data_IF_197379891303
#
_entry.id   IF_197379891303
#
_cell.length_a   1.000
_cell.length_b   1.000
_cell.length_c   1.000
_cell.angle_alpha   90.00
_cell.angle_beta   90.00
_cell.angle_gamma   90.00
#
_symmetry.space_group_name_H-M   'P 1'
#
loop_
_entity.id
_entity.type
_entity.pdbx_description
1 polymer ?
#
# COMPACT_ATOMS: atom_id res chain seq x y z
N UNK A 1 15.19 33.12 -3.19
CA UNK A 1 13.99 33.29 -3.41
C UNK A 1 13.69 31.76 -2.61
N UNK A 2 12.95 31.69 -1.43
CA UNK A 2 12.15 31.06 0.00
C UNK A 2 10.99 29.99 -1.33
N UNK A 3 11.31 28.73 -0.86
CA UNK A 3 10.52 27.84 -1.21
C UNK A 3 8.88 28.23 -0.62
N UNK A 4 8.11 28.24 -1.61
CA UNK A 4 6.89 28.84 -0.76
C UNK A 4 6.24 27.74 -0.16
N UNK A 5 6.60 26.47 -0.36
CA UNK A 5 6.59 25.39 0.26
C UNK A 5 6.91 25.18 1.71
N UNK A 6 7.82 26.00 1.71
CA UNK A 6 8.60 25.74 3.04
C UNK A 6 8.65 26.69 4.80
N UNK A 7 7.30 27.50 4.49
CA UNK A 7 6.85 28.35 5.42
C UNK A 7 5.61 28.03 6.42
N UNK A 8 5.62 28.31 7.48
CA UNK A 8 4.67 28.31 8.27
C UNK A 8 4.64 29.58 9.20
N UNK A 9 3.10 30.01 9.63
CA UNK A 9 3.04 30.92 10.40
C UNK A 9 2.83 30.14 11.64
N UNK A 10 3.05 29.95 12.70
CA UNK A 10 3.04 30.08 14.20
C UNK A 10 2.25 30.88 15.45
N UNK A 11 0.99 30.65 15.26
CA UNK A 11 0.61 31.80 16.01
C UNK A 11 0.00 31.27 17.35
N UNK A 12 0.96 31.94 18.43
CA UNK A 12 1.00 30.85 20.09
C UNK A 12 0.07 32.22 21.05
N UNK A 13 -1.32 31.95 21.60
CA UNK A 13 -1.41 33.05 22.67
C UNK A 13 -0.78 32.70 24.06
N UNK A 14 -0.24 34.07 24.33
CA UNK A 14 0.60 34.00 25.57
C UNK A 14 -0.08 34.12 27.22
N UNK A 15 -0.75 33.41 28.02
CA UNK A 15 -0.63 33.57 29.22
C UNK A 15 -0.44 34.56 30.08
N UNK A 16 -1.15 34.74 30.91
CA UNK A 16 -1.28 36.23 31.68
C UNK A 16 0.45 35.99 32.62
N UNK A 17 1.49 36.92 32.62
CA UNK A 17 2.83 36.77 33.73
C UNK A 17 3.57 35.81 32.78
N UNK A 18 3.31 35.40 31.60
CA UNK A 18 4.50 34.43 30.61
C UNK A 18 4.55 35.37 29.51
N UNK A 19 4.88 36.57 29.50
CA UNK A 19 5.01 37.23 28.26
C UNK A 19 6.54 37.34 27.70
N UNK A 20 7.28 37.59 29.40
CA UNK A 20 8.98 38.12 29.08
C UNK A 20 9.31 36.83 28.96
N UNK A 21 8.74 35.57 29.33
CA UNK A 21 9.66 34.34 29.35
C UNK A 21 9.32 33.38 27.68
N UNK A 22 8.30 34.18 26.83
CA UNK A 22 7.82 34.16 25.96
C UNK A 22 9.05 34.81 24.55
N UNK A 23 9.28 36.00 24.99
CA UNK A 23 9.90 36.74 24.66
C UNK A 23 11.29 36.38 24.70
N UNK A 24 11.82 36.03 25.71
CA UNK A 24 13.56 35.49 25.79
C UNK A 24 13.83 34.40 25.14
N UNK A 25 12.49 33.00 24.84
CA UNK A 25 12.57 31.96 24.17
C UNK A 25 12.55 32.45 23.00
N UNK A 26 11.66 33.01 22.41
CA UNK A 26 12.01 33.63 20.43
C UNK A 26 13.17 34.26 20.26
N UNK A 27 13.32 35.33 21.40
CA UNK A 27 15.20 35.94 20.88
C UNK A 27 16.17 34.93 21.36
N UNK A 28 16.04 33.97 22.03
CA UNK A 28 16.90 32.91 22.23
C UNK A 28 17.32 32.04 21.09
N UNK A 29 16.15 31.91 20.41
CA UNK A 29 16.09 31.23 18.93
C UNK A 29 16.73 31.99 17.73
N UNK A 30 16.29 33.28 18.04
CA UNK A 30 16.94 34.24 17.37
C UNK A 30 15.95 34.49 15.84
N UNK A 31 14.54 34.14 16.05
CA UNK A 31 13.29 34.47 15.34
C UNK A 31 13.02 35.91 15.31
N UNK A 32 11.97 35.48 14.21
CA UNK A 32 11.22 36.83 13.69
C UNK A 32 10.18 36.67 14.42
N UNK A 33 9.61 37.92 15.24
CA UNK A 33 7.98 37.70 15.72
C UNK A 33 7.05 38.83 15.89
N UNK A 34 6.40 39.07 15.48
CA UNK A 34 5.17 40.14 15.93
C UNK A 34 4.35 39.41 16.94
N UNK A 35 3.68 40.87 18.05
CA UNK A 35 2.78 40.56 19.12
C UNK A 35 2.07 41.29 19.25
N UNK A 36 0.82 40.64 19.62
CA UNK A 36 -0.13 41.59 19.16
C UNK A 36 -1.00 41.60 20.63
N UNK A 37 -1.61 42.82 21.10
CA UNK A 37 -1.75 42.61 22.09
C UNK A 37 -3.21 41.96 22.31
N UNK A 38 -3.98 40.90 23.62
CA UNK A 38 -5.10 40.09 22.91
C UNK A 38 -5.98 41.01 24.34
N UNK A 39 -7.29 41.34 23.91
CA UNK A 39 -7.69 42.27 24.68
C UNK A 39 -9.03 41.71 25.38
N UNK A 40 -9.66 40.63 24.55
CA UNK A 40 -10.72 40.23 25.18
C UNK A 40 -10.94 39.15 26.74
N UNK A 41 -10.31 40.47 27.36
CA UNK A 41 -9.73 40.28 29.06
C UNK A 41 -10.37 38.74 29.68
N UNK A 42 -9.32 37.94 28.67
CA UNK A 42 -9.30 36.07 28.96
C UNK A 42 -8.17 36.07 29.66
N UNK A 43 -7.58 34.75 30.43
CA UNK A 43 -6.44 34.44 30.26
C UNK A 43 -5.16 34.87 29.79
N UNK A 44 -5.59 35.40 28.68
CA UNK A 44 -4.08 35.65 27.71
C UNK A 44 -3.79 36.77 27.85
N UNK A 45 -2.45 37.86 27.84
CA UNK A 45 -1.83 38.63 27.44
C UNK A 45 -1.74 39.32 25.90
N UNK A 46 -0.88 38.38 25.12
CA UNK A 46 -0.98 38.42 24.08
C UNK A 46 -1.21 37.18 23.23
N UNK A 47 -0.97 37.26 21.58
CA UNK A 47 -0.56 36.64 20.81
C UNK A 47 0.17 36.93 19.85
N UNK A 48 1.33 35.67 20.05
CA UNK A 48 2.53 36.15 19.28
C UNK A 48 2.33 35.05 17.68
N UNK A 49 2.94 35.79 16.58
CA UNK A 49 2.92 35.73 15.19
C UNK A 49 4.39 35.08 14.89
N UNK A 50 4.51 34.32 14.63
CA UNK A 50 5.66 33.70 14.39
C UNK A 50 6.32 32.63 12.89
N UNK A 51 6.63 33.67 11.95
CA UNK A 51 6.89 33.07 10.94
C UNK A 51 8.27 32.28 10.92
N UNK A 52 7.99 30.91 10.45
CA UNK A 52 9.61 30.12 10.69
C UNK A 52 9.25 29.11 9.48
N UNK A 53 10.79 28.34 8.51
CA UNK A 53 10.71 27.37 8.75
C UNK A 53 10.31 26.38 8.42
N UNK A 54 9.50 25.17 7.94
CA UNK A 54 8.86 24.31 8.69
C UNK A 54 9.57 22.87 9.47
N UNK A 55 11.26 23.25 9.26
CA UNK A 55 11.64 22.43 10.17
C UNK A 55 12.32 22.97 11.58
N UNK A 56 11.82 24.60 11.37
CA UNK A 56 12.21 25.20 12.73
C UNK A 56 10.83 25.24 13.43
N UNK A 57 9.49 24.75 13.22
CA UNK A 57 8.47 24.64 14.10
C UNK A 57 8.67 23.79 14.97
N UNK A 58 8.42 22.62 14.95
CA UNK A 58 8.84 21.92 15.96
C UNK A 58 10.07 22.16 17.43
N UNK A 59 11.44 22.59 17.06
CA UNK A 59 12.33 23.38 18.03
C UNK A 59 11.56 24.07 18.58
N UNK A 60 11.22 25.20 17.88
CA UNK A 60 10.56 26.68 18.43
C UNK A 60 8.94 26.64 19.34
N UNK A 61 8.28 25.41 18.96
CA UNK A 61 7.21 24.91 19.70
C UNK A 61 7.93 24.30 21.14
N UNK A 62 9.06 23.59 20.92
CA UNK A 62 9.64 23.26 22.36
C UNK A 62 10.54 24.05 22.85
N UNK A 63 11.35 24.91 22.78
CA UNK A 63 11.44 26.16 23.40
C UNK A 63 10.80 27.35 23.79
N UNK A 64 9.06 27.26 23.80
CA UNK A 64 7.97 27.72 24.15
C UNK A 64 7.60 26.65 25.35
N UNK A 65 7.10 25.76 24.87
CA UNK A 65 6.94 24.63 26.22
C UNK A 65 7.77 24.71 27.47
N UNK A 66 9.06 24.90 27.70
CA UNK A 66 10.25 25.33 28.06
C UNK A 66 9.93 26.43 29.10
N UNK A 67 9.52 27.08 28.28
CA UNK A 67 9.25 29.15 28.95
C UNK A 67 7.73 29.05 29.39
N UNK A 68 7.07 27.69 29.45
CA UNK A 68 5.73 27.59 30.35
C UNK A 68 4.49 27.80 29.40
N UNK A 69 4.88 27.43 28.21
CA UNK A 69 3.42 27.45 27.05
C UNK A 69 2.63 26.01 27.15
N UNK A 70 1.51 25.67 27.65
CA UNK A 70 1.24 24.39 28.11
C UNK A 70 0.98 23.72 26.68
N UNK A 71 0.97 22.98 26.65
CA UNK A 71 0.11 22.16 25.34
C UNK A 71 -1.24 22.35 25.60
N UNK A 72 -1.58 22.81 26.22
CA UNK A 72 -3.33 23.06 25.98
C UNK A 72 -3.46 24.42 25.74
N UNK A 73 -2.76 25.25 25.39
CA UNK A 73 -2.41 26.88 25.05
C UNK A 73 -2.94 26.74 23.43
N UNK A 74 -3.65 27.53 22.95
CA UNK A 74 -4.29 27.76 21.54
C UNK A 74 -3.35 28.01 20.95
N UNK A 75 -2.97 27.16 19.91
CA UNK A 75 -1.83 27.19 19.04
C UNK A 75 -2.06 26.84 17.95
N UNK A 76 -1.78 27.67 16.51
CA UNK A 76 -2.66 27.56 15.13
C UNK A 76 -0.74 27.56 14.27
N UNK A 77 -0.76 26.36 13.48
CA UNK A 77 0.24 26.56 12.70
C UNK A 77 -0.86 26.89 11.54
N UNK A 78 -0.17 27.44 10.50
CA UNK A 78 -0.85 28.05 9.29
C UNK A 78 0.15 27.61 8.07
N UNK A 79 -0.07 27.31 6.75
CA UNK A 79 0.87 27.21 5.70
C UNK A 79 0.80 29.35 5.31
N UNK A 80 1.88 29.44 5.32
CA UNK A 80 2.12 30.86 4.54
C UNK A 80 2.70 30.85 2.92
N UNK A 81 2.23 31.24 1.90
CA UNK A 81 2.11 31.44 0.78
C UNK A 81 3.82 31.74 0.59
N UNK A 82 4.33 32.88 1.55
CA UNK A 82 5.49 33.55 1.16
C UNK A 82 5.81 34.34 2.46
N UNK A 83 7.13 34.56 2.55
CA UNK A 83 7.67 35.42 4.23
C UNK A 83 8.86 36.41 3.63
N UNK A 84 8.37 37.98 3.27
CA UNK A 84 9.56 38.62 3.21
C UNK A 84 10.13 39.40 4.78
N UNK A 85 11.38 38.63 5.05
CA UNK A 85 11.92 39.07 6.45
C UNK A 85 13.37 39.16 5.62
N UNK A 86 14.42 39.96 6.22
CA UNK A 86 15.71 40.16 5.95
C UNK A 86 16.28 38.78 6.42
N UNK A 87 15.77 38.14 7.73
CA UNK A 87 16.54 37.16 8.48
C UNK A 87 16.28 35.98 8.00
N UNK A 88 15.37 35.73 7.07
CA UNK A 88 14.38 34.11 7.29
C UNK A 88 15.22 33.35 6.20
N UNK A 89 16.02 34.16 5.73
CA UNK A 89 17.20 33.12 4.92
C UNK A 89 18.38 32.84 5.92
N UNK A 90 18.54 33.09 6.96
CA UNK A 90 19.71 32.85 7.59
C UNK A 90 19.19 31.61 8.72
N UNK A 91 17.61 31.79 9.09
CA UNK A 91 16.67 30.83 9.81
C UNK A 91 16.63 29.67 9.17
N UNK A 92 16.46 29.38 7.96
CA UNK A 92 16.40 28.80 6.51
C UNK A 92 17.80 27.78 7.23
N UNK A 93 18.78 28.74 6.91
CA UNK A 93 20.37 27.76 6.56
C UNK A 93 20.47 27.30 7.88
N UNK A 94 19.86 27.68 9.10
CA UNK A 94 20.56 27.10 10.63
C UNK A 94 20.20 25.87 10.79
N UNK A 95 18.36 25.87 10.62
CA UNK A 95 18.00 24.66 11.08
C UNK A 95 17.87 23.97 9.41
N UNK A 96 18.54 23.86 8.45
CA UNK A 96 19.10 22.87 6.81
C UNK A 96 20.03 22.39 7.29
N UNK A 97 20.73 22.59 8.52
CA UNK A 97 21.64 21.78 9.02
C UNK A 97 21.26 20.42 10.13
N UNK A 98 20.10 20.93 10.67
CA UNK A 98 19.41 19.69 10.72
C UNK A 98 18.30 18.62 9.81
N UNK A 99 19.02 18.06 9.23
CA UNK A 99 18.89 17.37 8.11
C UNK A 99 17.62 16.73 7.99
N UNK A 100 16.41 17.14 8.02
CA UNK A 100 14.99 16.72 8.48
C UNK A 100 13.83 17.75 7.68
N UNK A 101 13.54 17.35 6.82
CA UNK A 101 12.55 17.84 5.90
C UNK A 101 11.11 17.15 6.66
N UNK A 102 10.58 17.77 8.00
CA UNK A 102 9.74 16.97 8.57
C UNK A 102 9.14 18.35 9.05
N UNK A 103 7.99 18.22 9.04
CA UNK A 103 6.53 18.90 9.60
C UNK A 103 6.37 18.69 11.16
N UNK A 104 5.96 19.30 11.99
CA UNK A 104 5.53 19.58 13.06
C UNK A 104 4.75 18.30 13.61
N UNK A 105 5.12 17.26 14.47
CA UNK A 105 4.50 16.38 15.27
C UNK A 105 2.94 16.49 15.26
N UNK A 106 2.32 17.66 16.06
CA UNK A 106 1.19 17.84 15.66
C UNK A 106 0.23 18.21 14.21
N UNK A 107 0.90 19.09 13.28
CA UNK A 107 0.50 19.12 12.03
C UNK A 107 0.39 17.75 11.42
N UNK A 108 1.32 16.32 11.85
CA UNK A 108 1.35 15.27 11.27
C UNK A 108 0.05 14.62 11.25
N UNK A 109 -0.17 14.98 12.89
CA UNK A 109 -1.43 14.14 12.98
C UNK A 109 -2.35 14.55 12.66
N UNK A 110 -2.34 16.45 12.33
CA UNK A 110 -3.68 16.98 11.78
C UNK A 110 -3.95 16.20 9.96
N UNK A 111 -2.39 16.34 9.54
CA UNK A 111 -2.87 15.86 8.38
C UNK A 111 -3.01 14.90 7.53
N UNK A 112 -2.78 13.61 9.06
CA UNK A 112 -3.05 12.07 8.92
C UNK A 112 -4.90 12.25 9.07
N UNK A 113 -5.21 12.96 9.76
CA UNK A 113 -6.50 13.12 10.49
C UNK A 113 -7.76 13.41 8.88
N UNK A 114 -6.81 14.65 8.32
CA UNK A 114 -7.43 15.02 7.26
C UNK A 114 -7.48 14.29 6.21
N UNK A 115 -6.99 13.51 5.90
CA UNK A 115 -6.97 12.31 5.11
C UNK A 115 -8.19 11.51 5.05
N UNK A 116 -8.87 11.39 6.46
CA UNK A 116 -10.05 10.42 6.26
C UNK A 116 -11.53 11.15 6.00
N UNK A 117 -11.83 10.85 5.29
CA UNK A 117 -13.03 11.21 5.11
C UNK A 117 -14.14 10.64 6.18
N UNK A 118 -15.47 11.69 5.96
CA UNK A 118 -16.53 11.53 6.96
C UNK A 118 -17.50 9.91 6.76
N UNK A 119 -17.73 9.20 7.79
CA UNK A 119 -18.16 8.08 7.37
C UNK A 119 -18.77 7.90 6.22
N UNK A 120 -20.01 8.54 6.24
CA UNK A 120 -21.09 8.69 5.16
C UNK A 120 -19.99 7.93 3.70
N UNK A 121 -19.18 9.26 3.55
CA UNK A 121 -18.29 9.78 2.72
C UNK A 121 -17.64 8.34 1.95
N UNK A 122 -16.78 8.20 2.92
CA UNK A 122 -15.94 6.56 3.05
C UNK A 122 -16.90 5.12 2.85
N UNK A 123 -17.87 5.18 3.40
CA UNK A 123 -18.61 3.67 2.88
C UNK A 123 -19.23 4.00 1.52
N UNK A 124 -19.59 5.03 1.09
CA UNK A 124 -20.11 5.15 -0.20
C UNK A 124 -19.25 5.08 -1.18
N UNK A 125 -17.48 5.77 -1.63
CA UNK A 125 -16.94 5.60 -1.90
C UNK A 125 -16.16 4.07 -2.00
N UNK A 126 -16.09 3.57 -0.86
CA UNK A 126 -15.57 2.54 -1.18
C UNK A 126 -16.51 1.47 -1.50
N UNK A 127 -17.85 1.41 -1.11
CA UNK A 127 -18.59 0.68 -2.06
C UNK A 127 -18.64 0.85 -3.75
N UNK A 128 -18.89 2.00 -3.98
CA UNK A 128 -18.45 2.67 -5.64
C UNK A 128 -17.40 1.79 -6.13
N UNK A 129 -16.21 2.27 -5.22
CA UNK A 129 -14.99 1.52 -5.52
C UNK A 129 -15.31 0.27 -5.91
N UNK A 130 -15.56 -0.29 -4.98
CA UNK A 130 -15.82 -2.20 -4.83
C UNK A 130 -16.43 -2.69 -6.01
N UNK A 131 -17.57 -1.61 -6.44
CA UNK A 131 -18.23 -2.22 -7.04
C UNK A 131 -17.66 -1.93 -8.58
N UNK A 132 -16.97 -1.28 -8.99
CA UNK A 132 -16.47 -0.46 -10.00
C UNK A 132 -15.32 -1.76 -10.26
N UNK A 133 -14.30 -1.63 -9.67
CA UNK A 133 -13.36 -2.94 -9.61
C UNK A 133 -13.81 -4.08 -10.12
N UNK A 134 -14.40 -4.52 -9.35
CA UNK A 134 -15.91 -5.97 -9.55
C UNK A 134 -15.81 -6.06 -11.40
N UNK A 135 -16.44 -5.16 -11.39
CA UNK A 135 -17.13 -4.83 -13.23
C UNK A 135 -15.83 -4.97 -13.92
N UNK A 136 -14.89 -4.06 -13.63
CA UNK A 136 -13.19 -4.28 -14.45
C UNK A 136 -12.73 -5.19 -14.60
N UNK A 137 -12.65 -6.19 -13.61
CA UNK A 137 -11.98 -7.47 -13.19
C UNK A 137 -12.96 -8.49 -14.17
N UNK A 138 -14.45 -8.49 -14.28
CA UNK A 138 -14.88 -9.51 -14.92
C UNK A 138 -14.90 -8.97 -16.19
N UNK A 139 -14.91 -7.70 -16.70
CA UNK A 139 -14.91 -7.25 -18.36
C UNK A 139 -13.66 -7.66 -18.86
N UNK A 140 -12.16 -7.91 -17.88
CA UNK A 140 -10.65 -8.05 -18.08
C UNK A 140 -10.58 -6.83 -18.64
N UNK A 141 -10.63 -5.84 -18.31
CA UNK A 141 -10.45 -4.64 -18.35
C UNK A 141 -9.29 -3.56 -17.12
N UNK A 142 -8.15 -3.46 -17.48
CA UNK A 142 -7.26 -2.57 -16.67
C UNK A 142 -7.24 -1.33 -15.95
N UNK A 143 -8.11 -0.86 -17.64
CA UNK A 143 -8.49 0.78 -17.40
C UNK A 143 -10.00 0.81 -16.59
N UNK A 144 -10.71 0.13 -16.43
CA UNK A 144 -11.83 0.20 -15.60
C UNK A 144 -11.53 -0.01 -13.93
N UNK A 145 -10.34 -1.18 -13.81
CA UNK A 145 -10.05 -1.62 -12.38
C UNK A 145 -9.15 -0.36 -11.86
N UNK A 146 -8.41 0.52 -12.73
CA UNK A 146 -7.43 1.63 -12.70
C UNK A 146 -8.39 2.94 -12.05
N UNK A 147 -9.60 2.87 -13.08
CA UNK A 147 -10.59 4.05 -12.63
C UNK A 147 -11.37 3.93 -11.22
N UNK A 148 -11.53 2.65 -10.79
CA UNK A 148 -12.04 2.14 -9.42
C UNK A 148 -11.00 2.29 -8.32
N UNK A 149 -9.60 2.39 -8.57
CA UNK A 149 -8.90 2.88 -7.46
C UNK A 149 -8.40 4.34 -6.80
N UNK A 150 -8.98 5.33 -8.06
CA UNK A 150 -8.78 6.84 -7.85
C UNK A 150 -10.03 7.24 -6.79
N UNK A 151 -11.17 6.19 -7.09
CA UNK A 151 -12.65 7.06 -6.28
C UNK A 151 -12.06 6.21 -4.54
N UNK A 152 -11.11 5.34 -4.52
CA UNK A 152 -11.06 4.28 -3.00
C UNK A 152 -10.75 5.63 -2.08
N UNK A 153 -10.98 5.64 -0.74
CA UNK A 153 -10.65 6.80 0.14
C UNK A 153 -9.13 5.40 1.27
N UNK A 154 -8.90 4.97 0.44
CA UNK A 154 -7.77 4.32 1.70
C UNK A 154 -6.42 4.48 2.49
N UNK A 155 -5.75 5.80 1.87
CA UNK A 155 -5.14 6.54 1.92
C UNK A 155 -4.99 6.87 3.86
N UNK A 156 -6.29 7.62 3.74
CA UNK A 156 -6.86 8.18 5.65
C UNK A 156 -6.36 7.32 6.20
N UNK A 157 -7.13 5.46 6.25
CA UNK A 157 -6.68 4.94 7.28
C UNK A 157 -5.64 3.97 7.43
N UNK A 158 -5.02 4.32 6.14
CA UNK A 158 -3.38 3.36 6.18
C UNK A 158 -2.18 4.85 7.20
N UNK A 159 -2.45 5.61 7.15
CA UNK A 159 -1.88 6.97 7.28
C UNK A 159 -2.46 6.93 8.77
N UNK A 160 -3.34 6.80 9.04
CA UNK A 160 -3.73 7.25 10.40
C UNK A 160 -3.32 5.95 11.58
N UNK A 161 -3.23 5.08 10.39
CA UNK A 161 -2.91 3.87 11.84
C UNK A 161 -1.10 4.24 12.05
N UNK A 162 -0.80 4.57 10.80
CA UNK A 162 0.93 4.57 11.02
C UNK A 162 1.26 5.78 11.49
N UNK A 163 0.75 7.06 11.69
CA UNK A 163 1.02 8.17 12.54
C UNK A 163 0.69 7.60 13.92
N UNK A 164 -0.87 7.14 13.88
CA UNK A 164 -1.27 6.64 15.05
C UNK A 164 -0.01 6.26 16.28
N UNK A 165 0.62 5.26 15.72
CA UNK A 165 1.59 3.93 16.00
C UNK A 165 2.92 4.74 16.23
N UNK A 166 3.48 5.73 15.36
CA UNK A 166 4.70 6.04 15.99
C UNK A 166 4.41 7.34 16.65
N UNK A 167 3.28 7.52 16.66
CA UNK A 167 3.12 9.35 17.94
C UNK A 167 2.78 8.08 18.99
N UNK A 168 2.34 6.90 19.28
CA UNK A 168 1.59 6.33 20.31
C UNK A 168 0.63 6.87 21.13
N UNK A 169 -0.48 7.47 20.04
CA UNK A 169 -1.73 8.30 19.87
C UNK A 169 -2.61 6.65 20.08
N UNK A 170 -3.20 5.83 20.98
CA UNK A 170 -3.80 4.66 20.94
C UNK A 170 -5.39 4.88 20.43
N UNK A 171 -5.95 6.30 20.68
CA UNK A 171 -7.24 6.16 19.90
C UNK A 171 -7.23 6.57 18.27
N UNK A 172 -5.79 7.15 17.80
CA UNK A 172 -5.62 7.34 16.54
C UNK A 172 -6.13 5.99 15.76
N UNK A 173 -4.54 5.27 16.62
CA UNK A 173 -4.19 4.02 16.06
C UNK A 173 -5.49 3.20 16.05
N UNK A 174 -6.11 3.01 16.80
CA UNK A 174 -7.63 2.47 16.89
C UNK A 174 -8.34 2.29 15.73
N UNK A 175 -8.38 3.85 15.87
CA UNK A 175 -9.19 4.33 14.33
C UNK A 175 -9.14 4.42 12.81
N UNK A 176 -7.57 4.14 12.90
CA UNK A 176 -7.42 3.84 11.73
C UNK A 176 -7.67 2.32 11.13
N UNK A 177 -6.69 1.47 12.46
CA UNK A 177 -7.27 -0.23 11.99
C UNK A 177 -8.77 -0.32 12.27
N UNK A 178 -9.52 0.53 12.71
CA UNK A 178 -10.85 -0.23 12.70
C UNK A 178 -11.61 0.47 10.87
N UNK A 179 -11.10 1.79 10.28
CA UNK A 179 -11.32 1.97 9.05
C UNK A 179 -10.31 0.91 8.09
N UNK A 180 -9.53 0.68 8.60
CA UNK A 180 -8.73 -0.16 7.28
C UNK A 180 -9.88 -1.70 7.18
N UNK A 181 -10.31 -2.32 8.92
CA UNK A 181 -11.07 -3.73 8.64
C UNK A 181 -12.33 -3.33 8.11
N UNK A 182 -13.11 -2.38 8.30
CA UNK A 182 -14.18 -1.69 7.85
C UNK A 182 -14.32 -1.66 6.30
N UNK A 183 -13.56 -1.10 5.76
CA UNK A 183 -13.06 -0.43 4.02
C UNK A 183 -12.83 -1.84 3.61
N UNK A 184 -12.25 -3.09 4.33
CA UNK A 184 -11.97 -4.31 3.73
C UNK A 184 -13.06 -4.95 3.49
N UNK A 185 -13.72 -5.00 4.74
CA UNK A 185 -15.19 -6.33 4.52
C UNK A 185 -15.95 -5.53 3.98
N UNK A 186 -16.08 -4.06 4.01
CA UNK A 186 -16.76 -3.40 2.91
C UNK A 186 -16.87 -3.36 1.37
N UNK A 187 -15.81 -3.47 1.16
CA UNK A 187 -14.98 -3.84 -0.29
C UNK A 187 -15.58 -5.29 -0.75
N UNK A 188 -15.06 -6.14 -0.32
CA UNK A 188 -15.25 -7.87 -0.04
C UNK A 188 -17.04 -7.87 -0.25
N UNK A 189 -17.88 -7.16 0.53
CA UNK A 189 -18.93 -7.38 0.94
C UNK A 189 -19.78 -6.85 -0.72
N UNK A 190 -19.18 -5.98 -0.82
CA UNK A 190 -20.13 -5.30 -1.91
C UNK A 190 -19.41 -6.13 -3.35
N UNK A 191 -18.40 -6.23 -3.10
CA UNK A 191 -17.88 -7.28 -4.41
C UNK A 191 -18.61 -8.37 -4.80
N UNK A 192 -18.63 -9.48 -3.72
CA UNK A 192 -19.41 -10.42 -3.27
C UNK A 192 -20.83 -10.09 -4.04
N UNK A 193 -21.58 -9.43 -3.51
CA UNK A 193 -23.00 -8.62 -3.57
C UNK A 193 -23.25 -8.61 -5.39
N UNK A 194 -22.38 -7.80 -5.62
CA UNK A 194 -22.30 -7.18 -7.42
C UNK A 194 -21.80 -8.57 -7.92
N UNK A 195 -20.93 -9.06 -7.67
CA UNK A 195 -20.39 -10.42 -8.45
C UNK A 195 -21.54 -11.43 -9.01
N UNK A 196 -22.26 -11.55 -7.30
CA UNK A 196 -23.55 -12.69 -7.21
C UNK A 196 -24.37 -12.49 -8.12
N UNK A 197 -24.81 -10.58 -8.13
CA UNK A 197 -25.61 -10.58 -8.84
C UNK A 197 -25.55 -10.30 -10.34
N UNK A 198 -24.75 -9.95 -11.23
CA UNK A 198 -24.01 -10.27 -12.39
C UNK A 198 -24.08 -11.88 -12.61
N UNK A 199 -23.49 -12.79 -11.98
CA UNK A 199 -23.80 -13.90 -12.22
C UNK A 199 -25.00 -14.55 -12.06
N UNK A 200 -26.34 -14.00 -11.37
CA UNK A 200 -27.51 -14.57 -11.25
C UNK A 200 -28.26 -13.90 -12.55
N UNK A 201 -27.88 -12.56 -13.24
CA UNK A 201 -29.02 -12.11 -13.25
C UNK A 201 -28.28 -12.36 -15.41
N UNK A 202 -27.23 -13.71 -15.40
CA UNK A 202 -26.34 -14.00 -16.78
C UNK A 202 -25.44 -12.40 -17.70
N UNK A 203 -25.07 -11.29 -16.37
CA UNK A 203 -24.34 -10.54 -17.33
C UNK A 203 -23.03 -11.10 -17.83
N UNK A 204 -22.57 -12.22 -16.76
CA UNK A 204 -21.17 -12.92 -17.35
C UNK A 204 -21.89 -14.37 -17.99
N UNK A 205 -21.08 -15.15 -18.99
CA UNK A 205 -21.46 -15.98 -19.47
C UNK A 205 -21.87 -17.50 -18.32
N UNK A 206 -22.97 -18.15 -18.50
CA UNK A 206 -22.65 -19.13 -17.09
C UNK A 206 -21.58 -19.85 -17.11
N UNK A 207 -20.55 -20.29 -17.73
CA UNK A 207 -19.99 -21.07 -17.93
C UNK A 207 -18.50 -20.75 -17.89
N UNK A 208 -18.18 -19.39 -17.12
CA UNK A 208 -16.80 -18.58 -17.04
C UNK A 208 -16.97 -19.26 -16.04
N UNK A 209 -14.88 -19.45 -16.31
CA UNK A 209 -14.70 -19.99 -15.18
C UNK A 209 -13.66 -18.55 -14.86
N UNK A 210 -13.52 -18.00 -13.92
CA UNK A 210 -13.30 -16.45 -12.99
C UNK A 210 -11.53 -16.48 -13.12
N UNK A 211 -11.22 -18.28 -12.78
CA UNK A 211 -9.47 -17.93 -12.78
C UNK A 211 -8.70 -18.40 -13.94
N UNK A 212 -9.58 -18.17 -15.53
CA UNK A 212 -9.53 -17.45 -16.52
C UNK A 212 -8.42 -16.09 -17.07
N UNK A 213 -9.63 -15.66 -16.51
CA UNK A 213 -9.59 -14.26 -16.35
C UNK A 213 -8.51 -13.57 -15.88
N UNK A 214 -7.49 -13.12 -17.16
CA UNK A 214 -5.84 -12.20 -16.61
C UNK A 214 -6.16 -11.27 -15.19
N UNK A 215 -6.95 -10.67 -15.39
CA UNK A 215 -6.89 -9.78 -14.32
C UNK A 215 -7.41 -10.75 -12.98
N UNK A 216 -7.73 -11.39 -13.40
CA UNK A 216 -8.13 -12.25 -11.84
C UNK A 216 -6.96 -12.93 -11.52
N UNK A 217 -6.51 -13.33 -12.26
CA UNK A 217 -5.39 -14.20 -12.53
C UNK A 217 -4.04 -14.18 -11.55
N UNK A 218 -3.63 -12.87 -11.52
CA UNK A 218 -2.71 -12.08 -11.63
C UNK A 218 -2.96 -11.37 -9.62
N UNK A 219 -4.26 -11.65 -8.86
CA UNK A 219 -4.94 -11.44 -8.39
C UNK A 219 -5.15 -12.51 -7.11
N UNK A 220 -4.87 -13.88 -8.11
CA UNK A 220 -5.21 -15.25 -6.84
C UNK A 220 -4.41 -15.63 -5.77
N UNK A 221 -2.77 -14.68 -5.75
CA UNK A 221 -1.73 -15.57 -4.68
C UNK A 221 -0.83 -13.71 -4.67
N UNK A 222 -0.25 -13.71 -3.57
CA UNK A 222 0.90 -12.31 -3.17
C UNK A 222 2.12 -12.75 -4.05
N UNK A 223 2.71 -12.18 -4.87
CA UNK A 223 4.04 -12.47 -5.59
C UNK A 223 5.15 -10.98 -5.23
N UNK A 224 6.12 -10.98 -5.53
CA UNK A 224 7.21 -10.40 -5.44
C UNK A 224 6.39 -8.88 -5.57
N UNK A 225 5.82 -8.80 -6.95
CA UNK A 225 6.02 -7.44 -7.43
C UNK A 225 4.39 -6.78 -6.60
N UNK A 226 3.63 -7.36 -6.26
CA UNK A 226 2.08 -7.49 -5.70
C UNK A 226 2.94 -6.25 -4.05
N UNK A 227 4.03 -7.07 -3.74
CA UNK A 227 4.38 -6.65 -2.45
C UNK A 227 5.34 -4.92 -2.73
N UNK A 228 6.19 -5.03 -3.71
CA UNK A 228 6.76 -3.90 -3.74
C UNK A 228 6.08 -2.97 -4.40
N UNK A 229 4.94 -3.14 -5.24
CA UNK A 229 3.95 -2.23 -5.35
C UNK A 229 3.49 -1.88 -3.45
N UNK A 230 3.35 -2.50 -2.84
CA UNK A 230 2.50 -2.24 -1.18
C UNK A 230 3.32 -1.51 -0.48
N UNK A 231 4.60 -1.79 -0.65
CA UNK A 231 6.16 -1.15 0.16
C UNK A 231 6.26 0.26 -0.71
N UNK A 232 6.12 0.18 -2.17
CA UNK A 232 5.95 1.69 -2.50
C UNK A 232 4.85 2.23 -2.11
N UNK A 233 3.54 2.03 -2.27
CA UNK A 233 2.38 2.69 -1.34
C UNK A 233 2.50 3.09 -0.32
N UNK A 234 3.09 2.38 0.48
CA UNK A 234 3.52 2.57 2.04
C UNK A 234 4.54 4.01 2.05
N UNK A 235 5.92 3.75 1.54
CA UNK A 235 6.95 5.00 1.52
C UNK A 235 6.12 6.18 0.77
N UNK A 236 5.32 6.26 -0.49
CA UNK A 236 4.80 7.42 -1.14
C UNK A 236 3.73 8.11 0.05
N UNK A 237 3.18 7.01 0.73
CA UNK A 237 2.04 7.67 1.46
C UNK A 237 2.74 8.45 2.52
N UNK A 238 3.65 7.73 3.29
CA UNK A 238 4.74 8.73 4.60
C UNK A 238 5.08 9.88 3.95
N UNK A 239 5.75 9.55 2.62
CA UNK A 239 6.63 11.04 2.18
C UNK A 239 5.33 12.07 2.04
N UNK A 240 4.09 11.75 1.36
CA UNK A 240 2.87 12.65 1.14
C UNK A 240 2.65 13.61 1.96
N UNK A 241 2.63 13.44 3.66
CA UNK A 241 2.14 13.50 4.45
C UNK A 241 3.50 14.35 4.99
N UNK A 242 4.58 13.59 4.97
CA UNK A 242 5.79 14.95 5.40
C UNK A 242 5.95 15.90 4.53
N UNK A 243 6.06 15.56 3.25
CA UNK A 243 7.04 16.27 1.78
C UNK A 243 5.82 17.27 1.51
N UNK A 244 4.82 16.96 1.22
CA UNK A 244 3.72 17.72 0.77
C UNK A 244 3.21 17.28 -0.33
N UNK A 245 3.65 15.83 -0.80
CA UNK A 245 3.30 15.22 -2.05
C UNK A 245 2.30 14.96 -2.19
N UNK A 246 1.27 15.16 -3.51
CA UNK A 246 -0.33 15.41 -3.75
C UNK A 246 -0.65 13.63 -3.12
N UNK A 247 -1.68 13.79 -2.31
CA UNK A 247 -2.23 12.89 -1.27
C UNK A 247 -3.14 12.21 -2.24
N UNK A 248 -3.77 13.02 -3.56
CA UNK A 248 -4.48 11.99 -4.35
C UNK A 248 -3.78 10.82 -5.32
N UNK A 249 -2.37 11.50 -5.80
CA UNK A 249 -2.29 10.52 -6.66
C UNK A 249 -1.83 9.05 -5.63
N UNK A 250 -1.16 9.44 -4.42
CA UNK A 250 -0.41 8.55 -3.26
C UNK A 250 -1.82 7.84 -2.74
N UNK A 251 -2.96 8.18 -3.06
CA UNK A 251 -4.33 7.42 -2.50
C UNK A 251 -4.70 6.20 -3.92
N UNK A 252 -4.14 6.90 -5.16
CA UNK A 252 -4.53 5.33 -5.63
C UNK A 252 -3.44 4.36 -5.75
N UNK A 253 -2.60 5.09 -5.37
CA UNK A 253 -1.42 3.14 -5.45
C UNK A 253 -1.70 2.35 -3.89
N UNK A 254 -2.10 3.39 -3.16
CA UNK A 254 -2.70 2.20 -2.00
C UNK A 254 -3.67 1.20 -2.11
N UNK A 255 -5.15 2.00 -2.98
CA UNK A 255 -6.00 1.73 -3.26
C UNK A 255 -5.47 0.33 -4.36
N UNK A 256 -4.39 0.41 -5.27
CA UNK A 256 -3.83 -0.46 -6.18
C UNK A 256 -3.78 -1.74 -5.61
N UNK A 257 -3.62 -1.62 -4.41
CA UNK A 257 -2.71 -2.59 -3.77
C UNK A 257 -3.36 -3.33 -2.87
N UNK A 258 -5.24 -3.03 -2.61
CA UNK A 258 -6.11 -3.45 -1.76
C UNK A 258 -7.27 -3.29 -2.51
N UNK A 259 -8.01 -2.42 -3.29
CA UNK A 259 -9.34 -2.67 -3.92
C UNK A 259 -9.62 -4.11 -4.82
N UNK A 260 -8.38 -4.05 -5.90
CA UNK A 260 -8.58 -5.29 -7.31
C UNK A 260 -8.46 -6.36 -6.52
N UNK A 261 -7.68 -6.92 -5.10
CA UNK A 261 -7.71 -8.32 -4.81
C UNK A 261 -8.24 -8.38 -3.75
N UNK A 262 -9.11 -7.48 -2.21
CA UNK A 262 -10.45 -7.47 -2.32
C UNK A 262 -12.04 -7.53 -3.16
N UNK A 263 -11.73 -6.91 -4.21
CA UNK A 263 -13.11 -7.34 -5.27
C UNK A 263 -12.79 -9.00 -5.65
N UNK A 264 -11.31 -9.50 -5.92
CA UNK A 264 -11.35 -11.00 -6.20
C UNK A 264 -11.94 -12.07 -4.76
N UNK A 265 -11.48 -11.59 -3.94
CA UNK A 265 -11.97 -12.12 -2.76
C UNK A 265 -14.14 -12.60 -3.05
N UNK A 266 -14.12 -11.24 -3.42
CA UNK A 266 -15.87 -11.41 -3.43
C UNK A 266 -15.89 -11.89 -5.08
N UNK A 267 -15.31 -12.06 -5.50
CA UNK A 267 -15.60 -12.63 -7.10
C UNK A 267 -15.42 -14.68 -6.55
N UNK A 268 -14.74 -14.76 -5.64
CA UNK A 268 -14.29 -16.26 -5.82
C UNK A 268 -15.54 -16.65 -4.66
N UNK A 269 -16.14 -15.67 -3.54
CA UNK A 269 -17.44 -16.29 -2.93
C UNK A 269 -18.37 -16.19 -3.83
N UNK A 270 -18.93 -15.14 -4.51
CA UNK A 270 -19.87 -15.46 -5.54
C UNK A 270 -19.81 -16.77 -6.39
N UNK A 271 -18.57 -17.22 -6.76
CA UNK A 271 -18.73 -18.44 -7.85
C UNK A 271 -18.48 -19.54 -6.80
N UNK A 272 -18.27 -19.19 -5.73
CA UNK A 272 -18.02 -20.51 -4.92
C UNK A 272 -16.91 -21.40 -5.18
N UNK A 273 -15.55 -20.52 -4.85
CA UNK A 273 -14.17 -20.99 -5.70
C UNK A 273 -13.49 -20.25 -4.38
N UNK A 274 -13.37 -20.85 -2.96
CA UNK A 274 -12.62 -20.95 -1.77
C UNK A 274 -11.29 -20.77 -2.01
N UNK A 275 -10.71 -21.30 -3.02
CA UNK A 275 -9.22 -20.74 -3.07
C UNK A 275 -8.87 -19.85 -3.67
N UNK A 276 -9.60 -18.86 -4.57
CA UNK A 276 -9.41 -17.75 -5.24
C UNK A 276 -9.84 -16.47 -3.97
N UNK A 277 -11.01 -17.06 -3.19
CA UNK A 277 -11.24 -15.99 -1.83
C UNK A 277 -9.87 -16.23 -0.81
N UNK A 278 -9.88 -17.17 -0.58
CA UNK A 278 -8.46 -17.89 0.18
C UNK A 278 -6.92 -17.08 -0.08
N UNK A 279 -6.23 -17.79 -1.11
CA UNK A 279 -5.02 -16.58 -2.10
C UNK A 279 -5.22 -15.56 -1.75
N UNK A 280 -6.81 -14.61 -2.57
CA UNK A 280 -6.52 -13.30 -2.27
C UNK A 280 -6.54 -12.33 -1.47
N UNK A 281 -7.46 -13.12 -0.42
CA UNK A 281 -7.50 -12.89 1.14
C UNK A 281 -6.17 -12.84 1.32
N UNK A 282 -5.78 -13.26 1.15
CA UNK A 282 -3.83 -13.15 2.18
C UNK A 282 -3.15 -12.65 1.32
N UNK A 283 -3.57 -12.44 -0.02
CA UNK A 283 -2.77 -11.24 -0.95
C UNK A 283 -3.26 -9.47 -0.42
N UNK A 284 -4.12 -9.48 0.06
CA UNK A 284 -4.69 -8.35 0.89
C UNK A 284 -4.07 -8.33 2.20
N UNK A 285 -4.48 -9.06 3.33
CA UNK A 285 -3.78 -9.20 4.29
C UNK A 285 -1.93 -8.77 4.34
N UNK A 286 -1.17 -8.90 3.04
CA UNK A 286 -0.03 -9.32 3.21
C UNK A 286 0.40 -7.41 2.78
N UNK A 287 -0.19 -7.33 1.49
CA UNK A 287 -0.42 -5.93 1.62
C UNK A 287 -1.02 -4.47 2.17
N UNK A 288 -1.82 -4.73 2.59
CA UNK A 288 -1.76 -3.95 4.14
C UNK A 288 -1.25 -4.00 5.08
N UNK A 289 -0.39 -5.04 5.69
CA UNK A 289 0.81 -4.92 6.32
C UNK A 289 1.89 -4.28 6.18
N UNK A 290 2.11 -4.43 4.80
CA UNK A 290 3.62 -3.86 3.93
C UNK A 290 3.23 -2.19 4.01
N UNK A 291 2.07 -2.30 3.54
CA UNK A 291 1.99 -0.62 3.37
C UNK A 291 2.31 -0.03 4.80
N UNK A 292 1.13 -0.39 5.78
CA UNK A 292 1.72 -0.10 7.62
C UNK A 292 2.85 0.04 8.12
N UNK A 293 3.70 -1.05 7.13
CA UNK A 293 5.16 -0.72 7.80
C UNK A 293 5.85 -0.09 7.03
N UNK A 294 6.01 -0.25 5.93
CA UNK A 294 7.11 0.86 4.96
C UNK A 294 6.37 2.02 5.63
N UNK A 295 5.35 2.97 5.40
CA UNK A 295 4.88 3.78 6.49
C UNK A 295 5.31 4.12 7.37
N UNK A 296 5.88 3.49 8.40
CA UNK A 296 5.93 3.19 9.86
C UNK A 296 8.06 3.74 9.65
N UNK A 297 8.47 2.59 9.15
CA UNK A 297 9.75 2.95 8.53
C UNK A 297 9.66 3.97 8.06
N UNK A 298 9.22 4.37 7.64
CA UNK A 298 9.79 6.32 6.45
C UNK A 298 9.78 6.91 7.81
N UNK A 299 8.23 6.93 8.45
CA UNK A 299 8.49 7.99 9.45
C UNK A 299 9.08 7.53 10.71
N UNK A 300 9.88 6.19 11.15
CA UNK A 300 10.92 6.58 11.86
C UNK A 300 12.18 7.09 11.64
N UNK A 301 12.40 6.81 10.09
CA UNK A 301 13.36 7.31 9.74
C UNK A 301 13.71 8.92 9.66
N UNK A 302 12.37 9.66 8.61
CA UNK A 302 12.39 11.00 9.22
C UNK A 302 11.99 11.80 10.69
N UNK A 303 12.80 11.07 11.26
CA UNK A 303 12.94 10.91 12.91
C UNK A 303 11.50 11.40 14.24
N UNK A 304 10.44 11.04 13.63
CA UNK A 304 9.54 11.06 14.54
C UNK A 304 10.03 9.77 15.64
N UNK A 305 9.62 10.06 16.98
CA UNK A 305 10.07 9.21 17.85
C UNK A 305 9.10 9.36 18.69
N UNK A 306 8.55 8.90 19.84
CA UNK A 306 7.60 9.20 20.82
C UNK A 306 7.91 9.81 22.02
N UNK A 307 7.69 11.13 22.00
CA UNK A 307 8.15 11.89 23.30
C UNK A 307 8.08 11.01 24.74
N UNK A 308 7.43 9.73 24.90
CA UNK A 308 7.36 9.37 26.30
C UNK A 308 8.29 7.81 26.67
N UNK A 309 9.56 7.97 25.79
CA UNK A 309 10.49 6.97 25.87
C UNK A 309 11.12 6.81 27.28
N UNK A 310 10.86 7.84 27.88
CA UNK A 310 11.92 7.93 29.22
C UNK A 310 11.24 7.95 30.01
N UNK A 311 10.27 7.67 30.33
CA UNK A 311 9.12 8.49 31.69
C UNK A 311 8.26 7.45 31.99
N UNK A 312 8.10 6.30 31.44
CA UNK A 312 7.08 5.29 31.68
C UNK A 312 7.52 3.83 31.22
N UNK A 313 7.91 2.81 31.93
CA UNK A 313 8.21 1.50 32.64
C UNK A 313 6.71 0.52 31.19
N UNK A 314 5.73 0.88 31.88
CA UNK A 314 4.25 0.32 31.77
C UNK A 314 4.28 0.84 29.99
N UNK A 315 5.00 1.95 29.37
CA UNK A 315 4.38 2.40 28.18
C UNK A 315 5.57 1.56 27.01
N UNK A 316 6.42 1.26 27.33
CA UNK A 316 7.64 0.81 27.02
C UNK A 316 6.91 -1.00 26.82
N UNK A 317 6.81 -1.21 27.76
CA UNK A 317 6.28 -2.71 27.58
C UNK A 317 4.96 -2.59 26.15
N UNK A 318 3.71 -1.81 26.25
CA UNK A 318 3.09 -1.63 25.24
C UNK A 318 2.92 -1.80 23.73
N UNK A 319 4.54 -0.24 23.83
CA UNK A 319 5.23 -0.34 22.13
C UNK A 319 5.88 -1.54 22.21
N UNK A 320 6.41 -1.91 22.97
CA UNK A 320 7.50 -3.12 22.55
C UNK A 320 7.19 -4.62 22.05
N UNK A 321 5.97 -4.58 22.67
CA UNK A 321 4.51 -5.54 22.51
C UNK A 321 4.15 -5.31 21.21
N UNK A 322 3.31 -3.39 21.09
CA UNK A 322 3.14 -3.77 19.67
C UNK A 322 4.02 -3.63 18.32
N UNK A 323 5.11 -3.34 18.73
CA UNK A 323 6.53 -3.55 17.39
C UNK A 323 7.01 -4.95 17.21
N UNK A 324 6.87 -5.89 18.39
CA UNK A 324 7.45 -7.08 18.55
C UNK A 324 5.90 -7.91 17.37
N UNK A 325 5.03 -7.51 17.67
CA UNK A 325 3.70 -8.24 17.08
C UNK A 325 3.86 -7.64 15.76
N UNK A 326 3.92 -6.64 15.09
CA UNK A 326 4.09 -6.16 13.87
C UNK A 326 5.51 -7.07 13.50
N UNK A 327 6.59 -6.99 14.19
CA UNK A 327 7.35 -7.51 13.45
C UNK A 327 7.89 -9.35 13.55
N UNK A 328 6.79 -9.59 14.17
CA UNK A 328 6.47 -11.05 14.32
C UNK A 328 6.14 -11.51 12.56
N UNK A 329 4.73 -10.21 13.07
CA UNK A 329 3.57 -10.68 12.05
C UNK A 329 3.90 -10.55 10.41
N UNK A 330 4.88 -9.19 10.23
CA UNK A 330 5.70 -9.42 9.08
C UNK A 330 6.63 -10.73 8.94
N UNK A 331 7.62 -11.17 9.87
CA UNK A 331 8.87 -12.22 9.59
C UNK A 331 7.71 -13.10 9.03
N UNK A 332 6.67 -13.72 10.09
CA UNK A 332 5.61 -14.49 9.06
C UNK A 332 5.27 -14.58 8.04
N UNK A 333 4.75 -13.14 7.47
CA UNK A 333 4.43 -13.03 6.27
C UNK A 333 5.73 -13.03 5.26
N UNK A 334 6.39 -12.41 5.34
CA UNK A 334 7.71 -12.58 4.60
C UNK A 334 8.25 -14.15 4.61
N UNK A 335 7.93 -14.87 5.47
CA UNK A 335 8.13 -16.03 5.17
C UNK A 335 7.59 -16.66 4.36
N UNK A 336 5.97 -16.87 4.79
CA UNK A 336 5.32 -17.02 3.72
C UNK A 336 5.28 -16.63 2.48
N UNK A 337 5.65 -15.30 2.01
CA UNK A 337 5.76 -14.79 0.56
C UNK A 337 7.56 -15.21 0.21
N UNK A 338 8.50 -15.50 0.73
CA UNK A 338 9.28 -16.28 0.30
C UNK A 338 9.20 -17.73 -0.39
N UNK A 339 8.47 -18.12 0.47
CA UNK A 339 8.00 -19.74 -0.23
C UNK A 339 7.03 -19.62 -1.09
N UNK A 340 6.00 -18.76 -1.30
CA UNK A 340 5.22 -18.82 -2.38
C UNK A 340 6.02 -18.29 -3.76
N UNK A 341 6.83 -17.21 -3.50
CA UNK A 341 7.92 -16.59 -4.43
C UNK A 341 9.05 -17.76 -5.12
N UNK A 342 9.52 -18.09 -3.78
CA UNK A 342 10.35 -19.64 -4.24
C UNK A 342 9.53 -20.72 -5.25
N UNK A 343 8.15 -21.35 -5.14
CA UNK A 343 7.65 -21.49 -5.94
C UNK A 343 7.22 -21.79 -7.07
N UNK A 344 7.28 -20.30 -6.84
CA UNK A 344 6.25 -19.19 -8.55
C UNK A 344 8.12 -19.84 -9.42
N UNK A 345 9.18 -19.31 -8.75
CA UNK A 345 10.28 -19.68 -9.62
C UNK A 345 10.65 -21.27 -9.88
N UNK A 346 10.51 -21.94 -9.00
CA UNK A 346 10.93 -23.54 -9.23
C UNK A 346 9.65 -23.78 -10.37
N UNK A 347 8.53 -22.93 -10.27
CA UNK A 347 7.19 -23.45 -11.44
C UNK A 347 7.70 -22.86 -12.79
N UNK A 348 7.92 -21.69 -12.96
CA UNK A 348 8.55 -20.83 -14.07
C UNK A 348 10.07 -22.08 -14.81
N UNK A 349 11.13 -22.23 -13.75
CA UNK A 349 11.78 -23.01 -14.09
C UNK A 349 11.67 -24.24 -15.02
N UNK A 350 10.87 -24.89 -14.00
CA UNK A 350 10.17 -26.06 -14.70
C UNK A 350 9.77 -25.72 -15.82
N UNK A 351 9.26 -25.11 -16.17
CA UNK A 351 8.12 -24.70 -17.70
C UNK A 351 9.28 -24.42 -18.58
N UNK A 352 10.55 -23.56 -17.95
CA UNK A 352 11.22 -23.07 -19.26
C UNK A 352 12.23 -24.77 -19.74
N UNK A 353 12.50 -25.55 -18.83
CA UNK A 353 13.17 -26.82 -18.72
C UNK A 353 12.13 -27.42 -19.87
N UNK A 354 10.61 -27.54 -19.43
CA UNK A 354 9.76 -27.92 -20.22
C UNK A 354 9.64 -27.91 -21.97
N UNK A 355 9.88 -26.48 -21.82
CA UNK A 355 10.03 -26.10 -23.20
C UNK A 355 11.14 -26.77 -24.16
N UNK A 356 12.45 -25.99 -23.41
CA UNK A 356 14.01 -26.46 -24.35
C UNK A 356 13.74 -27.85 -24.44
N UNK A 357 12.87 -29.41 -23.29
CA UNK A 357 13.18 -30.32 -24.21
C UNK A 357 11.90 -30.28 -24.51
N UNK A 358 11.12 -30.29 -24.99
CA UNK A 358 10.01 -30.00 -26.15
C UNK A 358 10.69 -29.86 -27.32
N UNK A 359 11.56 -28.64 -27.37
CA UNK A 359 11.85 -28.01 -28.39
C UNK A 359 12.71 -28.42 -29.03
N UNK A 360 13.42 -28.78 -28.33
CA UNK A 360 14.97 -29.87 -28.81
C UNK A 360 14.20 -31.41 -29.55
N UNK A 361 13.16 -31.83 -29.50
CA UNK A 361 12.60 -33.33 -29.82
C UNK A 361 12.10 -32.82 -31.63
N UNK A 362 10.96 -31.49 -31.35
CA UNK A 362 10.14 -31.10 -32.20
C UNK A 362 11.32 -30.74 -33.61
N UNK A 363 12.41 -29.91 -33.18
CA UNK A 363 13.63 -29.21 -34.55
C UNK A 363 13.92 -30.27 -35.06
N UNK A 364 14.12 -31.45 -34.23
CA UNK A 364 14.93 -32.41 -35.20
C UNK A 364 13.92 -33.36 -35.98
N UNK A 365 12.54 -32.80 -36.50
CA UNK A 365 11.75 -33.17 -37.32
C UNK A 365 11.02 -32.35 -38.06
N UNK A 366 11.35 -32.29 -39.59
CA UNK A 366 11.14 -31.30 -40.12
C UNK A 366 9.43 -31.50 -41.09
N UNK A 367 8.63 -32.48 -40.82
CA UNK A 367 7.57 -32.82 -40.52
C UNK A 367 6.21 -32.64 -39.49
N UNK A 368 6.97 -31.84 -38.04
CA UNK A 368 6.42 -31.43 -37.04
C UNK A 368 6.53 -30.01 -36.48
N UNK A 369 5.58 -29.11 -36.09
CA UNK A 369 5.92 -27.66 -36.01
C UNK A 369 5.20 -27.30 -34.19
N UNK A 370 5.94 -27.35 -33.58
CA UNK A 370 5.43 -26.90 -31.94
C UNK A 370 4.20 -25.63 -32.43
N UNK A 371 3.27 -25.88 -31.77
CA UNK A 371 2.52 -24.71 -31.84
C UNK A 371 2.14 -24.04 -30.36
N UNK A 372 2.22 -24.94 -29.37
CA UNK A 372 2.08 -23.92 -28.25
C UNK A 372 2.58 -25.66 -26.84
N UNK A 373 2.61 -25.13 -25.83
CA UNK A 373 3.07 -25.82 -24.68
C UNK A 373 1.85 -24.85 -23.43
N UNK A 374 0.87 -26.00 -23.07
CA UNK A 374 0.24 -25.62 -21.81
C UNK A 374 0.52 -26.66 -20.77
N UNK A 375 1.51 -26.17 -19.84
CA UNK A 375 1.79 -26.53 -18.02
C UNK A 375 0.38 -26.30 -17.42
N UNK A 376 -0.58 -27.36 -17.35
CA UNK A 376 -1.71 -27.41 -16.09
C UNK A 376 -1.05 -27.48 -14.73
N UNK A 377 -1.03 -26.63 -13.71
CA UNK A 377 -0.54 -27.05 -12.69
C UNK A 377 -1.68 -27.45 -11.31
N UNK A 378 -1.61 -27.98 -10.66
CA UNK A 378 -2.34 -28.21 -9.09
C UNK A 378 -2.85 -27.13 -9.17
N UNK A 379 -4.34 -26.87 -8.14
CA UNK A 379 -5.31 -26.19 -7.90
C UNK A 379 -5.08 -25.15 -6.27
N UNK A 380 -3.67 -26.17 -5.68
CA UNK A 380 -2.60 -26.31 -4.24
C UNK A 380 -2.31 -24.75 -4.40
N UNK A 381 -2.35 -23.56 -3.48
CA UNK A 381 -2.05 -22.40 -3.52
C UNK A 381 -0.78 -22.15 -3.12
N UNK A 382 -0.05 -23.41 -2.10
CA UNK A 382 1.33 -23.45 -1.45
C UNK A 382 2.04 -23.97 -2.26
N UNK A 383 1.93 -24.95 -2.88
CA UNK A 383 2.62 -26.04 -3.71
C UNK A 383 2.18 -26.21 -5.05
N UNK A 384 2.57 -25.33 -6.05
CA UNK A 384 2.36 -26.00 -7.19
C UNK A 384 2.74 -26.87 -8.58
N UNK A 385 2.14 -28.01 -8.13
CA UNK A 385 3.00 -29.45 -9.07
C UNK A 385 2.44 -29.04 -10.18
N UNK A 386 3.19 -29.41 -11.52
CA UNK A 386 3.21 -29.75 -12.93
C UNK A 386 2.23 -31.27 -12.81
N UNK A 387 0.74 -30.93 -13.03
CA UNK A 387 0.27 -32.43 -13.39
C UNK A 387 0.32 -32.95 -14.40
N UNK A 388 -0.04 -32.15 -15.81
CA UNK A 388 -0.46 -32.31 -16.95
C UNK A 388 1.00 -31.73 -18.12
N UNK A 389 1.23 -31.84 -18.67
CA UNK A 389 1.68 -30.78 -19.65
C UNK A 389 0.56 -30.99 -21.18
N UNK A 390 -0.10 -29.76 -22.05
CA UNK A 390 -0.12 -30.52 -22.98
C UNK A 390 0.60 -29.68 -23.95
N UNK A 391 1.11 -30.42 -24.71
CA UNK A 391 2.02 -29.93 -26.32
C UNK A 391 1.39 -30.55 -27.65
N UNK A 392 0.90 -29.04 -28.22
CA UNK A 392 0.16 -29.15 -29.40
C UNK A 392 1.23 -28.68 -30.72
N UNK A 393 1.12 -29.77 -31.61
CA UNK A 393 2.11 -29.87 -32.76
C UNK A 393 1.13 -29.96 -33.88
N UNK A 394 1.58 -28.77 -34.30
CA UNK A 394 1.14 -29.30 -35.63
C UNK A 394 2.07 -30.16 -36.83
N UNK A 395 1.16 -30.77 -37.49
CA UNK A 395 1.40 -31.63 -38.88
C UNK A 395 0.73 -31.54 -40.33
N UNK A 396 1.64 -31.57 -41.16
CA UNK A 396 0.78 -30.99 -42.68
C UNK A 396 0.57 -32.36 -43.39
N UNK A 397 0.96 -33.66 -42.55
CA UNK A 397 0.89 -35.02 -43.25
C UNK A 397 -0.58 -35.65 -42.54
N UNK A 398 -0.98 -36.53 -43.15
CA UNK A 398 -1.77 -37.51 -42.62
C UNK A 398 -1.36 -38.73 -41.17
N UNK A 399 -0.14 -38.41 -41.59
CA UNK A 399 0.58 -39.59 -40.96
C UNK A 399 1.40 -39.01 -39.45
N UNK A 400 0.70 -39.43 -38.59
CA UNK A 400 1.13 -38.71 -37.59
C UNK A 400 1.90 -39.11 -36.47
N UNK A 401 3.58 -38.28 -36.46
CA UNK A 401 4.69 -38.65 -35.85
C UNK A 401 4.37 -39.24 -34.43
N UNK A 402 5.07 -40.41 -33.65
CA UNK A 402 5.12 -41.07 -32.71
C UNK A 402 5.73 -40.34 -31.77
N UNK A 403 5.48 -38.79 -31.13
CA UNK A 403 5.76 -38.18 -30.89
C UNK A 403 5.33 -37.88 -28.90
N UNK A 404 4.59 -38.96 -28.53
CA UNK A 404 4.00 -38.73 -27.36
C UNK A 404 5.16 -39.54 -26.85
N UNK A 405 5.82 -40.67 -26.79
CA UNK A 405 6.68 -41.31 -25.70
C UNK A 405 7.60 -40.23 -25.85
N UNK A 406 8.46 -39.93 -26.61
CA UNK A 406 9.49 -39.31 -26.61
C UNK A 406 9.81 -37.86 -26.21
N UNK A 407 8.32 -37.11 -25.89
CA UNK A 407 8.15 -36.32 -25.38
C UNK A 407 7.92 -36.31 -24.04
N UNK A 408 7.64 -37.27 -23.37
CA UNK A 408 7.33 -37.86 -22.24
C UNK A 408 8.56 -38.11 -21.56
N UNK A 409 9.35 -38.94 -21.90
CA UNK A 409 10.85 -39.23 -21.67
C UNK A 409 11.47 -37.97 -21.40
N UNK A 410 11.00 -37.11 -22.27
CA UNK A 410 12.45 -36.40 -22.63
C UNK A 410 11.74 -34.85 -21.42
N UNK A 411 10.14 -34.62 -20.90
CA UNK A 411 9.90 -33.87 -19.52
C UNK A 411 10.21 -34.66 -18.66
N UNK A 412 10.15 -36.06 -18.59
CA UNK A 412 10.70 -36.73 -17.49
C UNK A 412 12.09 -36.53 -16.83
N UNK A 413 12.89 -36.50 -18.10
CA UNK A 413 14.39 -36.30 -17.76
C UNK A 413 14.45 -34.59 -17.27
N UNK A 414 14.06 -33.79 -17.89
CA UNK A 414 14.01 -32.38 -17.71
C UNK A 414 13.38 -31.83 -16.32
N UNK A 415 12.67 -32.55 -15.64
CA UNK A 415 11.93 -32.25 -14.53
C UNK A 415 12.20 -33.34 -13.45
N UNK A 416 12.65 -34.57 -13.59
CA UNK A 416 12.82 -35.49 -12.67
C UNK A 416 11.80 -35.71 -11.91
N UNK A 417 10.61 -35.71 -12.80
CA UNK A 417 9.18 -36.12 -12.02
C UNK A 417 8.42 -36.74 -13.14
N UNK A 418 7.54 -37.68 -13.11
CA UNK A 418 6.74 -38.44 -13.63
C UNK A 418 5.66 -37.04 -13.90
N UNK A 419 5.42 -36.53 -15.23
CA UNK A 419 4.33 -35.60 -15.34
C UNK A 419 3.53 -36.24 -16.08
N UNK A 420 1.96 -36.57 -16.15
CA UNK A 420 1.16 -36.93 -17.39
C UNK A 420 1.40 -35.95 -18.66
N UNK A 421 1.49 -36.35 -19.64
CA UNK A 421 2.01 -35.68 -21.07
C UNK A 421 0.90 -35.88 -21.89
N UNK A 422 0.25 -34.79 -22.30
CA UNK A 422 -1.02 -35.49 -23.65
C UNK A 422 -0.16 -34.35 -24.93
N UNK A 423 -0.55 -35.42 -25.84
CA UNK A 423 0.48 -34.26 -27.34
C UNK A 423 -1.37 -34.56 -27.97
N UNK A 424 -1.23 -33.21 -28.51
CA UNK A 424 -2.21 -32.99 -29.17
C UNK A 424 -2.05 -32.76 -30.82
N UNK A 425 -2.58 -33.05 -31.54
CA UNK A 425 -1.63 -33.37 -33.48
C UNK A 425 -3.48 -32.36 -33.95
N UNK A 426 -2.47 -30.79 -33.98
CA UNK A 426 -3.27 -29.68 -35.20
C UNK A 426 -2.68 -30.25 -36.13
N UNK A 427 -4.10 -30.43 -37.53
CA UNK A 427 -3.58 -30.54 -38.73
C UNK A 427 -3.14 -29.27 -39.61
N UNK A 428 -2.48 -28.99 -40.29
CA UNK A 428 -2.14 -27.39 -40.82
C UNK A 428 -2.59 -27.58 -42.57
N UNK A 429 -2.80 -26.95 -42.83
CA UNK A 429 -3.51 -26.73 -44.10
C UNK A 429 -2.51 -25.38 -44.52
N UNK A 430 -1.61 -25.63 -45.32
CA UNK A 430 -0.89 -24.34 -45.95
C UNK A 430 -1.53 -24.15 -46.98
N UNK A 431 -1.83 -22.99 -47.54
CA UNK A 431 -2.38 -22.70 -49.01
C UNK A 431 -1.43 -21.66 -49.69
#
# INVERSE_FOLDING_TARGET
>A
MVDPANVRLVQVTVPVGKLEAVRRALDDEEVDYALSDETSEREYAAIAYVPLPTNAVEPVLESLREAGIDESTYTVVLDAKAVVSRDFEALEERYAEEDTDRIARKELVAAAQELVPSMRKYIVLTVVSAVIATAGLLLDSPAVVVGSMVIAPLIGPAMTTSVGTIVVDDEMFARGVKLQVVGLLLSIASAAAFAWFGRTVHLVPPFTDVTTIPEVQERLAPDFFSLAVAVGAGVAGSLSLTAGVSSALVGVMIAVALIPPAATVGIGIAWGRPMVSVGSSVLVLVNLLSINLAALVVLRYSGYRPNRWFQLDEARGATIRRVGILAVTILVLSAFLGGVTYDSYRAATTEERIHEAVDGIIDDREEARLLSIEVKHSSDIVFRRSETVVVMVGVESDNLPALASPIDAAIERATGHEIRTEVRYVQIASA
#
